data_IF_651457097830
#
_entry.id   IF_651457097830
#
_cell.length_a   1.000
_cell.length_b   1.000
_cell.length_c   1.000
_cell.angle_alpha   90.00
_cell.angle_beta   90.00
_cell.angle_gamma   90.00
#
_symmetry.space_group_name_H-M   'P 1'
#
loop_
_entity.id
_entity.type
_entity.pdbx_description
1 polymer ?
#
# COMPACT_ATOMS: atom_id res chain seq x y z
N UNK A 1 7.58 -20.39 -3.33
CA UNK A 1 6.17 -20.82 -2.14
C UNK A 1 6.22 -19.47 -1.74
N UNK A 2 7.09 -18.95 -0.56
CA UNK A 2 6.62 -18.27 0.80
C UNK A 2 5.95 -16.41 -0.14
N UNK A 3 6.53 -16.15 -1.27
CA UNK A 3 6.12 -15.09 -2.28
C UNK A 3 4.52 -15.34 -2.68
N UNK A 4 4.21 -16.69 -2.92
CA UNK A 4 2.93 -17.10 -3.48
C UNK A 4 2.04 -17.03 -1.98
N UNK A 5 2.33 -17.47 -1.59
CA UNK A 5 1.74 -17.36 -0.33
C UNK A 5 0.91 -15.99 0.90
N UNK A 6 2.36 -15.28 0.39
CA UNK A 6 2.10 -13.65 0.89
C UNK A 6 1.34 -12.81 -0.50
N UNK A 7 1.42 -13.30 -0.99
CA UNK A 7 0.62 -12.89 -2.15
C UNK A 7 -1.24 -13.53 -2.56
N UNK A 8 -1.32 -14.79 -1.79
CA UNK A 8 -2.96 -14.97 -1.51
C UNK A 8 -3.16 -14.36 -0.44
N UNK A 9 -2.73 -13.73 0.73
CA UNK A 9 -3.03 -12.89 1.33
C UNK A 9 -3.25 -11.34 1.07
N UNK A 10 -2.53 -10.85 0.25
CA UNK A 10 -3.19 -9.93 -0.25
C UNK A 10 -4.09 -9.30 -1.24
N UNK A 11 -4.15 -10.60 -2.09
CA UNK A 11 -5.16 -10.83 -2.54
C UNK A 11 -6.56 -11.08 -2.10
N UNK A 12 -6.60 -11.19 -0.43
CA UNK A 12 -7.78 -11.16 -0.03
C UNK A 12 -7.90 -10.01 1.00
N UNK A 13 -6.81 -9.37 0.93
CA UNK A 13 -6.95 -7.86 1.79
C UNK A 13 -7.60 -7.06 0.39
N UNK A 14 -7.10 -7.26 -0.73
CA UNK A 14 -7.27 -6.19 -2.25
C UNK A 14 -9.05 -6.94 -2.41
N UNK A 15 -9.36 -8.37 -2.39
CA UNK A 15 -10.95 -8.41 -2.32
C UNK A 15 -12.04 -7.76 -0.92
N UNK A 16 -11.12 -7.66 0.21
CA UNK A 16 -11.96 -6.57 1.08
C UNK A 16 -12.00 -5.26 1.03
N UNK A 17 -11.05 -4.91 0.66
CA UNK A 17 -10.79 -3.07 0.43
C UNK A 17 -11.59 -2.48 -1.03
N UNK A 18 -11.65 -3.95 -1.91
CA UNK A 18 -12.95 -3.19 -2.99
C UNK A 18 -14.26 -3.51 -2.50
N UNK A 19 -14.52 -4.83 -1.93
CA UNK A 19 -15.77 -4.67 -1.18
C UNK A 19 -16.55 -3.39 -0.58
N UNK A 20 -15.93 -2.93 0.01
CA UNK A 20 -15.74 -2.04 1.07
C UNK A 20 -16.34 -0.51 0.12
N UNK A 21 -15.64 -0.81 -0.97
CA UNK A 21 -15.22 0.28 -1.80
C UNK A 21 -16.80 0.54 -2.16
N UNK A 22 -17.31 -0.84 -2.76
CA UNK A 22 -18.70 -0.73 -3.54
C UNK A 22 -19.59 -0.77 -2.66
N UNK A 23 -19.74 -0.86 -1.48
CA UNK A 23 -20.38 -0.97 -0.20
C UNK A 23 -20.25 1.01 0.52
N UNK A 24 -19.81 1.29 -0.14
CA UNK A 24 -19.34 3.17 0.43
C UNK A 24 -18.61 3.05 2.15
N UNK A 25 -18.16 1.78 2.24
CA UNK A 25 -17.62 1.82 4.00
C UNK A 25 -16.54 2.64 3.77
N UNK A 26 -15.89 3.35 2.94
CA UNK A 26 -14.31 3.70 2.94
C UNK A 26 -14.65 5.42 3.09
N UNK A 27 -16.15 6.13 3.33
CA UNK A 27 -16.62 7.48 3.56
C UNK A 27 -15.78 7.18 4.95
N UNK A 28 -14.76 8.36 5.13
CA UNK A 28 -14.56 8.85 6.96
C UNK A 28 -15.98 9.28 7.00
N UNK A 29 -16.62 8.57 8.22
CA UNK A 29 -17.70 8.62 9.14
C UNK A 29 -17.28 10.32 9.54
N UNK A 30 -17.93 11.49 9.05
CA UNK A 30 -17.99 12.39 9.18
C UNK A 30 -18.89 12.33 11.19
N UNK A 31 -18.08 12.59 12.12
CA UNK A 31 -18.67 12.95 13.26
C UNK A 31 -19.61 13.31 13.15
N UNK A 32 -20.89 12.49 12.74
CA UNK A 32 -21.69 13.21 13.33
C UNK A 32 -22.11 14.31 14.86
N UNK A 33 -21.63 15.61 14.78
CA UNK A 33 -21.39 16.26 15.69
C UNK A 33 -23.09 16.10 15.90
N UNK A 34 -23.68 15.71 17.54
CA UNK A 34 -24.71 15.60 18.22
C UNK A 34 -25.04 17.14 18.10
N UNK A 35 -25.33 17.71 16.96
CA UNK A 35 -26.61 18.92 17.96
C UNK A 35 -28.20 18.31 17.25
N UNK A 36 -28.47 18.31 18.77
CA UNK A 36 -29.99 18.12 19.26
C UNK A 36 -29.92 19.34 19.03
N UNK A 37 -31.42 20.09 17.89
CA UNK A 37 -31.58 21.23 17.81
C UNK A 37 -33.33 20.64 17.21
N UNK A 38 -34.24 20.88 18.62
CA UNK A 38 -35.51 20.09 16.73
C UNK A 38 -36.11 21.40 16.98
N UNK A 39 -36.69 21.56 15.62
CA UNK A 39 -37.96 22.71 15.29
C UNK A 39 -38.87 22.22 14.14
N UNK A 40 -39.51 21.55 14.70
CA UNK A 40 -41.01 21.43 14.03
C UNK A 40 -41.84 22.60 13.30
N UNK A 41 -42.02 22.84 11.79
CA UNK A 41 -43.34 23.65 11.52
C UNK A 41 -43.74 23.12 9.83
N UNK A 42 -44.16 22.26 9.17
CA UNK A 42 -45.49 23.08 8.17
C UNK A 42 -44.47 22.93 6.78
N UNK A 43 -45.58 21.85 5.94
CA UNK A 43 -45.73 21.43 4.86
C UNK A 43 -46.13 21.93 3.47
N UNK A 44 -46.01 21.44 2.21
CA UNK A 44 -46.90 21.51 1.31
C UNK A 44 -46.56 20.42 0.29
N UNK A 45 -47.18 19.45 -0.48
CA UNK A 45 -47.52 18.55 -1.36
C UNK A 45 -46.35 18.81 -2.61
N UNK A 46 -45.58 17.24 -2.41
CA UNK A 46 -45.25 17.02 -3.78
C UNK A 46 -44.82 15.32 -3.96
N UNK A 47 -45.57 14.68 -5.07
CA UNK A 47 -45.83 13.61 -5.35
C UNK A 47 -44.71 12.63 -5.61
N UNK A 48 -44.19 12.18 -5.11
CA UNK A 48 -42.47 11.43 -4.84
C UNK A 48 -42.80 10.33 -4.54
N UNK A 49 -42.22 9.16 -5.13
CA UNK A 49 -42.75 7.81 -5.27
C UNK A 49 -41.58 7.25 -3.98
N UNK A 50 -42.91 6.52 -2.91
CA UNK A 50 -41.99 6.16 -1.74
C UNK A 50 -41.38 4.56 -1.80
N UNK A 51 -40.05 4.33 -2.60
CA UNK A 51 -39.47 3.21 -1.60
C UNK A 51 -39.83 2.14 -0.72
N UNK A 52 -40.23 1.21 -0.53
CA UNK A 52 -40.93 0.20 0.52
C UNK A 52 -39.38 0.77 1.79
N UNK A 53 -39.85 1.54 2.84
CA UNK A 53 -39.13 1.03 3.96
C UNK A 53 -38.73 -0.27 4.48
N UNK A 54 -37.53 -0.41 4.49
CA UNK A 54 -36.97 -1.93 5.55
C UNK A 54 -37.23 -1.89 6.60
N UNK A 55 -38.31 -2.33 7.28
CA UNK A 55 -38.73 -2.12 8.54
C UNK A 55 -37.62 -3.54 9.13
N UNK A 56 -36.79 -2.78 9.53
CA UNK A 56 -35.53 -3.88 10.19
C UNK A 56 -36.83 -4.09 11.52
N UNK A 57 -37.40 -5.33 11.90
CA UNK A 57 -37.96 -5.69 12.68
C UNK A 57 -38.03 -7.43 12.39
N UNK A 58 -37.15 -7.93 12.69
CA UNK A 58 -37.56 -9.42 13.14
C UNK A 58 -36.13 -10.29 13.49
N UNK A 59 -35.07 -9.25 13.59
CA UNK A 59 -34.46 -10.73 15.06
C UNK A 59 -34.60 -10.14 16.56
N UNK A 60 -35.21 -10.94 17.59
CA UNK A 60 -35.65 -10.51 18.56
C UNK A 60 -34.42 -10.18 19.14
N UNK A 61 -34.54 -8.83 19.60
CA UNK A 61 -33.74 -8.07 21.01
C UNK A 61 -33.96 -9.32 22.59
N UNK A 62 -34.71 -9.80 22.31
CA UNK A 62 -34.23 -10.44 23.84
C UNK A 62 -33.62 -12.04 24.27
N UNK A 63 -32.50 -11.88 23.09
CA UNK A 63 -31.40 -13.15 23.44
C UNK A 63 -30.08 -12.32 24.08
N UNK A 64 -29.79 -10.72 24.31
CA UNK A 64 -28.76 -10.33 24.46
C UNK A 64 -29.11 -9.62 26.22
N UNK A 65 -29.54 -10.23 26.92
CA UNK A 65 -29.67 -10.08 28.45
C UNK A 65 -29.20 -11.61 29.41
N UNK A 66 -27.53 -10.93 28.81
CA UNK A 66 -27.16 -12.20 29.94
C UNK A 66 -25.69 -12.74 29.45
N UNK A 67 -25.13 -12.33 28.34
CA UNK A 67 -23.53 -12.54 27.78
C UNK A 67 -23.18 -11.07 28.50
N UNK A 68 -22.18 -11.48 29.21
CA UNK A 68 -21.00 -10.69 29.38
C UNK A 68 -19.82 -10.53 28.23
N UNK A 69 -20.34 -9.64 27.56
CA UNK A 69 -19.42 -9.50 26.20
C UNK A 69 -18.50 -8.97 26.80
N UNK A 70 -17.41 -9.88 26.65
CA UNK A 70 -15.84 -9.17 27.42
C UNK A 70 -15.54 -8.07 25.94
N UNK A 71 -14.43 -7.26 27.10
CA UNK A 71 -14.36 -6.10 26.60
C UNK A 71 -13.49 -5.64 25.10
N UNK A 72 -13.80 -6.83 24.88
CA UNK A 72 -12.85 -6.99 23.27
C UNK A 72 -13.86 -6.69 22.36
N UNK A 73 -14.98 -7.30 22.49
CA UNK A 73 -15.87 -7.00 21.21
C UNK A 73 -16.65 -5.60 21.36
N UNK A 74 -15.94 -4.35 21.41
CA UNK A 74 -16.51 -2.91 21.44
C UNK A 74 -15.33 -2.49 20.41
N UNK A 75 -14.24 -3.52 19.82
CA UNK A 75 -13.01 -3.03 18.88
C UNK A 75 -13.91 -3.68 17.56
N UNK A 76 -14.19 -2.26 16.54
CA UNK A 76 -14.21 -2.49 15.29
C UNK A 76 -14.49 -3.23 14.97
N UNK A 77 -15.06 -4.60 14.07
CA UNK A 77 -14.65 -5.66 13.47
C UNK A 77 -13.67 -5.64 12.18
N UNK A 78 -13.81 -4.23 11.43
CA UNK A 78 -13.23 -3.93 10.92
C UNK A 78 -11.36 -3.59 11.04
N UNK A 79 -11.17 -3.10 11.93
CA UNK A 79 -9.71 -2.76 12.57
C UNK A 79 -8.94 -3.62 13.18
N UNK A 80 -9.22 -5.40 12.50
CA UNK A 80 -8.71 -6.87 12.83
C UNK A 80 -7.47 -6.36 12.74
N UNK A 81 -6.45 -6.93 13.60
CA UNK A 81 -5.01 -6.65 13.48
C UNK A 81 -4.81 -7.45 11.55
N UNK A 82 -5.22 -8.56 11.57
CA UNK A 82 -5.16 -9.62 10.12
C UNK A 82 -5.68 -8.34 8.78
N UNK A 83 -6.79 -7.73 9.36
CA UNK A 83 -6.88 -6.06 7.80
C UNK A 83 -6.05 -5.52 7.95
N UNK A 84 -5.20 -5.23 8.81
CA UNK A 84 -4.32 -4.18 8.76
C UNK A 84 -2.70 -5.14 8.80
N UNK A 85 -2.83 -6.08 7.62
CA UNK A 85 -1.54 -7.01 7.33
C UNK A 85 -0.67 -7.61 8.00
N UNK A 86 -1.36 -7.80 9.30
CA UNK A 86 -0.32 -8.81 10.53
C UNK A 86 -0.23 -10.59 9.61
N UNK A 87 -1.09 -10.69 8.84
CA UNK A 87 -0.96 -11.66 8.21
C UNK A 87 0.51 -12.40 7.05
N UNK A 88 0.55 -10.94 6.32
CA UNK A 88 1.41 -11.02 5.10
C UNK A 88 2.70 -10.62 5.56
N UNK A 89 2.93 -9.92 6.86
CA UNK A 89 3.88 -9.55 7.58
C UNK A 89 4.23 -10.95 8.51
N UNK A 90 3.65 -11.89 9.01
CA UNK A 90 3.86 -13.03 9.86
C UNK A 90 4.56 -14.00 8.58
N UNK A 91 3.85 -13.99 7.63
CA UNK A 91 4.40 -14.82 6.21
C UNK A 91 6.19 -14.41 5.87
N UNK A 92 5.78 -13.23 5.82
CA UNK A 92 7.66 -12.66 5.96
C UNK A 92 8.60 -13.10 6.69
N UNK A 93 8.32 -12.60 8.56
CA UNK A 93 8.62 -12.35 8.98
C UNK A 93 9.22 -14.46 9.45
N UNK A 94 8.68 -15.45 9.27
CA UNK A 94 8.76 -16.72 8.88
C UNK A 94 9.33 -17.08 7.96
N UNK A 95 9.27 -16.16 6.57
CA UNK A 95 10.04 -16.85 5.63
C UNK A 95 11.73 -16.70 6.00
N UNK A 96 11.83 -14.89 6.54
CA UNK A 96 13.20 -14.61 7.40
C UNK A 96 13.84 -15.20 8.07
N UNK A 97 13.34 -16.17 8.58
CA UNK A 97 13.81 -17.22 9.43
C UNK A 97 14.29 -18.26 8.58
N UNK A 98 13.89 -18.53 7.21
CA UNK A 98 14.32 -19.66 6.32
C UNK A 98 15.82 -19.45 5.97
N UNK A 99 16.47 -20.92 6.05
CA UNK A 99 18.21 -20.58 5.18
C UNK A 99 17.90 -20.15 3.68
N UNK A 100 17.03 -20.15 2.91
CA UNK A 100 17.08 -19.36 1.52
C UNK A 100 17.15 -18.14 1.90
N UNK A 101 16.85 -17.21 2.79
CA UNK A 101 16.73 -15.75 3.17
C UNK A 101 17.54 -15.30 2.74
N UNK A 102 17.36 -13.86 1.94
CA UNK A 102 18.66 -12.99 1.89
C UNK A 102 17.88 -11.58 0.66
N UNK A 103 18.47 -11.01 0.24
CA UNK A 103 18.16 -9.69 -0.32
C UNK A 103 17.85 -9.50 -1.35
N UNK A 104 17.92 -10.50 -2.36
CA UNK A 104 16.85 -10.75 -3.43
C UNK A 104 15.71 -11.23 -2.88
N UNK A 105 15.69 -12.35 -2.40
CA UNK A 105 14.27 -12.91 -1.94
C UNK A 105 13.60 -11.93 -1.24
N UNK A 106 14.10 -11.29 0.11
CA UNK A 106 12.90 -9.73 0.62
C UNK A 106 13.00 -8.83 -0.50
N UNK A 107 13.96 -8.71 -1.92
CA UNK A 107 13.31 -7.78 -3.08
C UNK A 107 12.02 -8.37 -3.32
N UNK A 108 12.06 -9.50 -3.76
CA UNK A 108 10.93 -10.44 -4.47
C UNK A 108 9.59 -10.26 -3.72
N UNK A 109 9.37 -10.36 -2.69
CA UNK A 109 8.65 -9.68 -1.25
C UNK A 109 7.95 -8.20 -1.63
N UNK A 110 8.67 -7.29 -1.58
CA UNK A 110 9.21 -6.28 -1.71
C UNK A 110 8.00 -5.65 -3.33
N UNK A 111 8.40 -6.47 -4.00
CA UNK A 111 7.97 -6.38 -5.56
C UNK A 111 6.73 -7.03 -5.88
N UNK A 112 6.19 -7.90 -4.90
CA UNK A 112 5.10 -8.59 -4.89
C UNK A 112 4.04 -7.82 -4.45
N UNK A 113 4.50 -7.34 -3.09
CA UNK A 113 3.81 -6.20 -2.15
C UNK A 113 3.01 -4.66 -2.93
N UNK A 114 4.38 -4.42 -4.00
CA UNK A 114 3.91 -2.64 -4.51
C UNK A 114 2.77 -3.34 -5.61
N UNK A 115 2.46 -4.88 -5.87
CA UNK A 115 1.14 -4.53 -6.89
C UNK A 115 0.14 -4.68 -6.13
N UNK A 116 -0.41 -4.34 -5.21
CA UNK A 116 -1.88 -4.31 -4.36
C UNK A 116 -1.55 -2.58 -3.84
N UNK A 117 -1.53 -1.58 -4.41
CA UNK A 117 -1.61 -0.05 -4.35
C UNK A 117 -2.86 -0.26 -3.61
N UNK A 118 -4.18 -0.66 -3.88
CA UNK A 118 -5.50 -0.29 -3.39
C UNK A 118 -5.96 -0.50 -1.86
N UNK A 119 -4.23 -1.48 -1.38
CA UNK A 119 -4.63 -1.95 0.25
C UNK A 119 -4.55 -1.14 1.37
N UNK A 120 -5.01 -0.58 2.11
CA UNK A 120 -4.49 0.73 2.94
C UNK A 120 -2.97 0.08 3.92
N UNK A 121 -2.71 -1.02 4.36
CA UNK A 121 -1.97 -1.60 4.90
C UNK A 121 -0.65 -1.50 3.83
N UNK A 122 -0.83 -1.19 2.85
CA UNK A 122 0.50 -1.80 2.13
C UNK A 122 1.16 -1.33 2.66
N UNK A 123 1.87 0.63 2.83
CA UNK A 123 2.41 1.31 3.48
C UNK A 123 3.40 0.73 4.88
N UNK A 124 2.29 0.12 5.68
CA UNK A 124 2.88 -0.09 7.14
C UNK A 124 3.73 -1.41 6.77
N UNK A 125 3.09 -2.84 5.06
CA UNK A 125 3.80 -3.66 5.23
C UNK A 125 5.07 -3.55 4.54
N UNK A 126 5.28 -2.63 2.77
CA UNK A 126 6.12 -2.16 2.84
C UNK A 126 7.72 -1.73 3.45
N UNK A 127 7.24 -0.58 4.20
CA UNK A 127 8.29 -0.05 5.37
C UNK A 127 9.06 -1.21 6.31
N UNK A 128 7.81 -2.08 6.74
CA UNK A 128 8.29 -3.36 7.68
C UNK A 128 9.43 -4.00 6.89
N UNK A 129 9.08 -4.32 5.46
CA UNK A 129 9.65 -5.39 4.95
C UNK A 129 11.53 -4.37 4.23
N UNK A 130 11.76 -3.49 4.28
CA UNK A 130 12.48 -2.46 3.78
C UNK A 130 13.17 -2.32 5.41
N UNK A 131 12.81 -1.83 6.29
CA UNK A 131 13.39 -2.31 7.79
C UNK A 131 14.33 -2.98 8.26
N UNK A 132 13.73 -4.47 7.39
CA UNK A 132 14.25 -6.24 7.95
C UNK A 132 15.44 -6.10 7.00
N UNK A 133 14.85 -5.26 5.65
CA UNK A 133 16.30 -5.66 4.71
C UNK A 133 17.37 -4.30 4.84
N UNK A 134 17.25 -3.30 5.59
CA UNK A 134 18.02 -2.45 5.98
C UNK A 134 18.93 -2.84 7.14
N UNK A 135 18.31 -3.45 7.73
CA UNK A 135 19.03 -4.22 9.11
C UNK A 135 19.80 -5.10 9.02
N UNK A 136 19.41 -5.89 8.23
CA UNK A 136 19.96 -7.10 7.77
C UNK A 136 21.14 -7.17 6.48
N UNK A 137 20.57 -6.21 5.61
CA UNK A 137 21.16 -6.58 4.36
C UNK A 137 21.72 -4.86 3.46
N UNK A 138 22.16 -3.72 4.71
CA UNK A 138 22.45 -2.41 4.44
C UNK A 138 22.68 -2.64 3.19
N UNK A 139 23.85 -3.02 2.40
CA UNK A 139 24.87 -2.61 1.63
C UNK A 139 24.65 -3.47 0.48
N UNK A 140 23.35 -4.14 -0.25
CA UNK A 140 23.39 -5.10 -1.10
C UNK A 140 22.19 -4.43 -2.04
N UNK A 141 22.45 -4.37 -2.67
CA UNK A 141 21.58 -3.23 -4.44
C UNK A 141 20.22 -3.67 -4.40
N UNK A 142 19.85 -4.99 -3.69
CA UNK A 142 18.34 -4.88 -3.69
C UNK A 142 17.89 -4.10 -3.00
N UNK A 143 18.29 -4.31 -1.72
CA UNK A 143 17.75 -2.90 -0.43
C UNK A 143 17.63 -1.49 -0.65
N UNK A 144 18.89 -1.27 -1.53
CA UNK A 144 18.38 0.12 -2.13
C UNK A 144 17.87 0.39 -3.34
N UNK A 145 17.97 -0.71 -4.02
CA UNK A 145 16.73 -0.41 -5.29
C UNK A 145 15.33 -0.14 -4.51
N UNK A 146 14.66 -1.21 -3.99
CA UNK A 146 13.50 -1.06 -2.82
C UNK A 146 13.59 0.12 -2.22
N UNK A 147 14.63 0.69 -1.18
CA UNK A 147 14.57 2.21 -1.09
C UNK A 147 14.45 2.98 -1.99
N UNK A 148 15.15 3.16 -2.93
CA UNK A 148 15.16 3.66 -3.51
C UNK A 148 13.74 4.19 -4.57
N UNK A 149 13.16 3.18 -4.76
CA UNK A 149 12.12 2.75 -5.22
C UNK A 149 10.57 2.99 -4.70
N UNK A 150 10.30 3.32 -2.91
CA UNK A 150 9.47 3.47 -2.11
C UNK A 150 8.79 4.60 -2.43
N UNK A 151 9.51 5.82 -2.83
CA UNK A 151 8.43 6.99 -2.90
C UNK A 151 7.68 6.88 -4.03
N UNK A 152 7.92 6.29 -4.70
CA UNK A 152 7.59 5.93 -6.34
C UNK A 152 6.18 4.80 -6.57
N UNK A 153 6.01 4.08 -5.17
CA UNK A 153 5.09 2.76 -5.08
C UNK A 153 3.47 3.38 -5.36
N UNK A 154 3.05 3.40 -6.26
CA UNK A 154 1.37 3.77 -6.29
C UNK A 154 1.53 5.16 -7.29
N UNK A 155 2.24 5.93 -7.40
CA UNK A 155 2.29 7.14 -7.99
C UNK A 155 3.08 6.62 -9.33
N UNK A 156 1.37 7.08 -10.39
CA UNK A 156 1.17 6.90 -11.63
C UNK A 156 2.71 7.91 -12.55
N UNK A 157 3.31 7.37 -13.25
CA UNK A 157 4.11 8.68 -14.08
C UNK A 157 3.75 9.65 -14.54
N UNK A 158 2.33 9.40 -14.86
CA UNK A 158 1.00 10.37 -15.40
C UNK A 158 0.61 11.27 -14.52
N UNK A 159 1.00 11.35 -13.43
CA UNK A 159 0.29 12.17 -12.51
C UNK A 159 1.20 13.45 -11.88
N UNK A 160 0.90 14.73 -11.49
CA UNK A 160 1.63 15.95 -10.71
C UNK A 160 2.43 15.41 -9.51
N UNK A 161 2.04 14.17 -9.12
CA UNK A 161 2.99 13.82 -7.69
C UNK A 161 4.36 13.24 -8.31
N UNK A 162 3.97 12.96 -9.69
CA UNK A 162 5.10 11.42 -9.76
C UNK A 162 6.58 12.68 -9.75
N UNK A 163 6.87 13.64 -10.38
CA UNK A 163 8.17 14.26 -10.57
C UNK A 163 8.72 14.35 -8.98
N UNK A 164 7.98 15.03 -8.05
CA UNK A 164 8.50 15.42 -6.60
C UNK A 164 8.87 14.01 -6.64
N UNK A 165 8.29 12.92 -6.37
CA UNK A 165 8.57 11.55 -5.84
C UNK A 165 9.96 10.75 -6.60
N UNK A 166 10.06 11.54 -7.78
CA UNK A 166 10.95 11.19 -8.45
C UNK A 166 12.34 11.68 -8.07
N UNK A 167 12.25 13.30 -8.00
CA UNK A 167 13.16 13.87 -7.43
C UNK A 167 13.76 13.25 -6.15
N UNK A 168 13.04 12.60 -5.04
CA UNK A 168 13.39 11.96 -3.39
C UNK A 168 13.75 10.40 -4.29
N UNK A 169 13.33 9.88 -5.18
CA UNK A 169 13.93 8.75 -5.41
C UNK A 169 15.77 8.60 -6.48
N UNK A 170 15.55 9.70 -6.96
CA UNK A 170 16.60 10.26 -7.50
C UNK A 170 18.17 10.91 -6.55
N UNK A 171 17.84 11.34 -5.66
CA UNK A 171 18.42 11.53 -4.03
C UNK A 171 18.75 10.35 -3.26
N UNK A 172 18.05 9.29 -3.23
CA UNK A 172 18.08 8.12 -2.35
C UNK A 172 19.06 7.42 -3.44
N UNK A 173 18.74 7.40 -4.69
CA UNK A 173 20.25 6.97 -5.52
C UNK A 173 21.49 6.94 -5.48
N UNK A 174 21.58 8.47 -5.39
CA UNK A 174 22.06 9.57 -5.29
C UNK A 174 23.30 8.87 -3.85
N UNK A 175 22.50 8.74 -2.73
CA UNK A 175 22.92 7.74 -1.56
C UNK A 175 23.67 6.72 -1.56
N UNK A 176 22.80 5.74 -2.29
CA UNK A 176 23.26 4.33 -2.79
C UNK A 176 24.37 4.18 -3.22
N UNK A 177 24.92 5.12 -3.90
CA UNK A 177 25.80 4.85 -4.99
C UNK A 177 27.33 4.68 -4.01
N UNK A 178 27.28 5.25 -2.89
CA UNK A 178 28.10 5.92 -1.78
C UNK A 178 28.04 4.06 -1.10
N UNK A 179 26.90 3.73 -0.52
CA UNK A 179 27.08 2.49 0.41
C UNK A 179 26.52 1.11 0.07
N UNK A 180 26.04 1.24 -1.34
CA UNK A 180 26.03 0.20 -1.93
C UNK A 180 27.80 -0.61 -1.86
N UNK A 181 27.54 -2.11 -2.06
CA UNK A 181 28.91 -2.93 -2.00
C UNK A 181 29.22 -2.92 -3.67
N UNK A 182 28.01 -3.81 -4.00
CA UNK A 182 28.17 -3.82 -5.80
C UNK A 182 27.45 -2.89 -6.72
N UNK A 183 28.10 -1.79 -7.03
CA UNK A 183 27.36 -0.76 -7.54
C UNK A 183 26.79 -0.74 -8.65
N UNK A 184 27.41 -1.73 -9.53
CA UNK A 184 26.61 -2.20 -11.05
C UNK A 184 25.59 -2.95 -10.75
N UNK A 185 25.29 -3.66 -9.10
CA UNK A 185 24.08 -4.23 -9.58
C UNK A 185 22.94 -3.47 -8.89
N UNK A 186 23.26 -1.98 -8.39
CA UNK A 186 22.39 -1.23 -8.46
C UNK A 186 21.93 -0.41 -9.69
N UNK A 187 22.89 -0.49 -10.52
CA UNK A 187 22.58 0.50 -11.92
C UNK A 187 21.70 -0.74 -12.87
N UNK A 188 22.22 -1.74 -13.06
CA UNK A 188 21.39 -2.68 -13.66
C UNK A 188 19.94 -2.35 -13.03
N UNK A 189 19.42 -2.65 -11.95
CA UNK A 189 18.15 -2.46 -11.24
C UNK A 189 17.66 -1.59 -11.42
N UNK A 190 18.55 -0.38 -11.10
CA UNK A 190 17.42 0.69 -11.73
C UNK A 190 17.34 1.30 -13.19
N UNK A 191 18.40 1.00 -14.09
CA UNK A 191 18.31 1.12 -15.11
C UNK A 191 16.83 0.22 -15.81
N UNK A 192 16.65 -0.94 -15.33
CA UNK A 192 15.34 -2.07 -15.37
C UNK A 192 14.40 -0.80 -15.06
N UNK A 193 14.20 -0.58 -14.21
CA UNK A 193 12.60 0.15 -13.59
C UNK A 193 13.17 1.50 -14.42
N UNK A 194 13.76 1.98 -14.73
CA UNK A 194 14.05 3.55 -15.47
C UNK A 194 13.66 2.89 -16.99
N UNK A 195 13.87 2.85 -17.65
CA UNK A 195 13.23 1.77 -18.85
C UNK A 195 11.77 1.57 -19.14
N UNK A 196 10.79 0.65 -17.63
CA UNK A 196 9.89 0.44 -17.82
C UNK A 196 8.98 1.73 -18.01
N UNK A 197 9.78 2.87 -16.87
CA UNK A 197 8.72 4.47 -17.10
C UNK A 197 8.98 4.85 -18.30
N UNK A 198 10.11 4.87 -19.29
CA UNK A 198 10.20 5.28 -20.30
C UNK A 198 9.65 4.96 -21.09
N UNK A 199 9.26 3.53 -21.36
CA UNK A 199 8.31 2.84 -21.87
C UNK A 199 6.75 3.05 -21.73
N UNK A 200 6.32 4.20 -20.67
CA UNK A 200 5.21 4.32 -20.90
C UNK A 200 4.72 6.04 -21.43
N UNK A 201 3.89 5.79 -22.35
CA UNK A 201 2.79 6.30 -23.30
C UNK A 201 2.18 7.61 -22.87
N UNK A 202 2.94 8.92 -22.85
CA UNK A 202 1.93 9.75 -22.84
C UNK A 202 2.99 10.47 -21.50
N UNK A 203 4.06 10.13 -21.43
CA UNK A 203 5.00 10.89 -19.80
C UNK A 203 5.68 12.32 -20.46
N UNK A 204 5.84 12.98 -20.03
CA UNK A 204 6.15 14.77 -19.86
C UNK A 204 7.66 14.26 -20.46
N UNK A 205 8.00 15.10 -21.32
CA UNK A 205 9.09 15.68 -21.30
C UNK A 205 10.03 16.11 -21.04
N UNK A 206 9.72 16.75 -20.08
CA UNK A 206 11.18 17.10 -18.83
C UNK A 206 11.37 15.50 -17.76
N UNK A 207 10.25 14.97 -17.75
CA UNK A 207 10.93 13.63 -17.07
C UNK A 207 11.20 12.70 -17.55
N UNK A 208 11.13 12.35 -19.12
CA UNK A 208 11.36 11.68 -20.11
C UNK A 208 13.07 12.01 -19.91
N UNK A 209 13.60 13.51 -20.19
CA UNK A 209 15.00 13.85 -20.25
C UNK A 209 15.27 13.52 -19.36
N UNK A 210 14.88 13.78 -17.48
CA UNK A 210 15.49 13.39 -16.84
C UNK A 210 16.04 11.97 -16.70
N UNK A 211 15.05 11.05 -16.77
CA UNK A 211 15.53 9.80 -17.09
C UNK A 211 16.22 9.54 -17.65
N UNK A 212 16.40 9.29 -18.71
CA UNK A 212 17.18 9.06 -19.83
C UNK A 212 19.15 10.15 -19.46
N UNK A 213 18.62 11.10 -19.17
CA UNK A 213 20.14 11.28 -18.21
C UNK A 213 20.58 10.29 -16.95
N UNK A 214 19.65 10.09 -16.82
CA UNK A 214 19.88 9.12 -15.64
C UNK A 214 20.70 8.57 -16.09
N UNK A 215 19.83 7.21 -16.79
CA UNK A 215 19.94 6.12 -17.71
C UNK A 215 21.65 6.00 -17.92
N UNK A 216 22.29 7.42 -18.87
CA UNK A 216 23.36 7.65 -19.64
C UNK A 216 24.29 7.63 -18.16
N UNK A 217 23.90 8.12 -17.12
CA UNK A 217 25.15 8.52 -15.94
C UNK A 217 25.05 7.19 -15.39
N UNK A 218 24.28 6.06 -15.47
CA UNK A 218 24.36 4.42 -14.73
C UNK A 218 25.26 4.00 -15.80
N UNK A 219 25.35 4.05 -16.90
CA UNK A 219 26.32 3.49 -18.39
C UNK A 219 27.71 3.90 -18.34
N UNK A 220 27.90 5.28 -17.96
CA UNK A 220 29.16 5.68 -18.16
C UNK A 220 29.77 5.75 -16.58
N UNK A 221 29.38 5.90 -15.87
CA UNK A 221 29.94 5.50 -14.12
C UNK A 221 30.75 4.83 -14.03
N UNK A 222 30.59 3.34 -14.82
CA UNK A 222 31.29 1.97 -14.16
C UNK A 222 30.89 1.44 -12.83
N UNK A 223 29.02 1.83 -12.58
CA UNK A 223 29.12 0.76 -11.69
C UNK A 223 29.04 -0.58 -11.55
#
# INVERSE_FOLDING_TARGET
MWVQYAKLEMIFLAKIAARRRVLGLDAPVKAVEAAAEEKEEGGFEGDEIKFPEFKAQSLGQSAMEGVKVDGEAKQDPMNTPALQGAIPLAIFDDAAKQAFFNAEAAQCFFDMFTLFTQVACLPKVLQHVLDVMMERFPTEAATWDCYVRMPLVGVSPLTAEFPGQLGVALGRLAEGKEKVRVKGQLAKKTAKWVEKVLATEGLDEGIKTVLEVTLRKLEWSGL
#
